data_IF_520585014262
#
_entry.id   IF_520585014262
#
_cell.length_a   1.000
_cell.length_b   1.000
_cell.length_c   1.000
_cell.angle_alpha   90.00
_cell.angle_beta   90.00
_cell.angle_gamma   90.00
#
_symmetry.space_group_name_H-M   'P 1'
#
loop_
_entity.id
_entity.type
_entity.pdbx_description
1 polymer ?
#
# COMPACT_ATOMS: atom_id res chain seq x y z
N UNK A 1 20.02 3.50 69.63
CA UNK A 1 19.06 2.61 68.63
C UNK A 1 18.92 3.83 67.26
N UNK A 2 19.20 3.04 65.76
CA UNK A 2 18.35 3.90 64.95
C UNK A 2 17.57 2.49 64.14
N UNK A 3 15.97 2.64 64.24
CA UNK A 3 15.12 1.89 62.92
C UNK A 3 15.23 2.63 62.05
N UNK A 4 15.47 1.20 61.21
CA UNK A 4 15.92 1.23 59.68
C UNK A 4 14.43 0.82 59.65
N UNK A 5 14.02 1.82 58.93
CA UNK A 5 12.55 1.81 57.80
C UNK A 5 12.57 0.61 56.83
N UNK A 6 12.57 -0.54 56.56
CA UNK A 6 12.29 -1.14 55.55
C UNK A 6 11.51 -0.38 54.23
N UNK A 7 11.96 0.00 53.42
CA UNK A 7 11.36 0.74 52.35
C UNK A 7 10.84 -0.50 51.71
N UNK A 8 9.49 -0.61 51.47
CA UNK A 8 8.54 -1.37 51.26
C UNK A 8 8.84 -1.63 49.12
N UNK A 9 9.38 -1.78 48.63
CA UNK A 9 9.75 -2.15 47.18
C UNK A 9 8.60 -2.79 46.63
N UNK A 10 7.40 -1.51 46.01
CA UNK A 10 6.46 -2.01 45.39
C UNK A 10 6.68 -2.59 43.89
N UNK A 11 7.00 -3.96 43.77
CA UNK A 11 7.71 -4.95 42.40
C UNK A 11 6.56 -4.75 41.72
N UNK A 12 6.37 -4.99 40.28
CA UNK A 12 5.54 -5.35 39.35
C UNK A 12 4.94 -6.44 39.79
N UNK A 13 3.45 -7.21 39.39
CA UNK A 13 3.16 -8.64 39.77
C UNK A 13 3.04 -9.09 38.38
N UNK A 14 3.49 -10.08 38.34
CA UNK A 14 3.55 -11.05 37.31
C UNK A 14 2.37 -10.84 36.32
N UNK A 15 1.27 -10.58 37.32
CA UNK A 15 -0.09 -11.24 36.61
C UNK A 15 -0.36 -9.15 35.85
N UNK A 16 0.00 -8.51 36.40
CA UNK A 16 -0.42 -6.97 35.95
C UNK A 16 0.94 -7.25 34.47
N UNK A 17 1.56 -7.79 34.69
CA UNK A 17 2.79 -7.41 33.23
C UNK A 17 1.92 -8.41 32.47
N UNK A 18 1.02 -9.78 32.52
CA UNK A 18 0.68 -10.58 31.72
C UNK A 18 -0.52 -9.86 31.35
N UNK A 19 -1.07 -8.88 31.97
CA UNK A 19 -2.13 -8.00 31.30
C UNK A 19 -1.93 -7.25 30.35
N UNK A 20 -0.86 -6.29 30.95
CA UNK A 20 -0.60 -5.54 29.82
C UNK A 20 -0.11 -5.89 28.83
N UNK A 21 0.94 -7.00 28.29
CA UNK A 21 1.18 -7.84 26.99
C UNK A 21 -0.05 -8.15 26.15
N UNK A 22 -1.47 -8.69 27.39
CA UNK A 22 -2.45 -8.95 26.64
C UNK A 22 -2.94 -7.70 25.76
N UNK A 23 -3.30 -6.97 26.26
CA UNK A 23 -3.58 -5.01 25.75
C UNK A 23 -2.61 -5.26 24.80
N UNK A 24 -1.61 -4.81 25.06
CA UNK A 24 -0.73 -4.03 24.22
C UNK A 24 -1.04 -5.18 22.58
N UNK A 25 -0.88 -6.94 22.78
CA UNK A 25 -0.68 -7.31 21.54
C UNK A 25 -2.37 -7.47 20.87
N UNK A 26 -3.61 -7.14 20.99
CA UNK A 26 -4.40 -6.95 20.96
C UNK A 26 -4.61 -5.56 19.60
N UNK A 27 -4.02 -4.38 20.76
CA UNK A 27 -3.68 -3.28 19.91
C UNK A 27 -3.08 -3.17 18.75
N UNK A 28 -1.92 -3.90 18.87
CA UNK A 28 -0.49 -3.99 17.76
C UNK A 28 -1.05 -4.85 16.63
N UNK A 29 -2.27 -5.69 17.00
CA UNK A 29 -2.72 -6.77 16.04
C UNK A 29 -3.90 -6.05 15.33
N UNK A 30 -4.19 -5.07 15.73
CA UNK A 30 -5.27 -4.47 14.41
C UNK A 30 -4.52 -3.32 14.08
N UNK A 31 -3.66 -2.13 14.90
CA UNK A 31 -2.97 -0.90 14.06
C UNK A 31 -1.77 -1.82 12.94
N UNK A 32 -1.40 -2.98 13.12
CA UNK A 32 -0.25 -2.88 11.82
C UNK A 32 -1.31 -3.02 10.10
N UNK A 33 -2.40 -4.37 10.22
CA UNK A 33 -2.43 -3.52 8.55
C UNK A 33 -3.21 -2.48 8.36
N UNK A 34 -3.26 -1.78 9.03
CA UNK A 34 -4.29 -0.33 8.67
C UNK A 34 -3.08 0.30 7.49
N UNK A 35 -1.67 0.38 8.64
CA UNK A 35 -0.30 0.61 7.82
C UNK A 35 0.60 -0.31 6.94
N UNK A 36 0.04 -1.33 6.24
CA UNK A 36 0.56 -2.36 5.40
C UNK A 36 -0.37 -1.60 4.32
N UNK A 37 -0.08 -0.21 3.89
CA UNK A 37 0.38 -0.06 2.35
C UNK A 37 -1.42 -0.30 1.46
N UNK A 38 -0.87 0.27 0.53
CA UNK A 38 -2.56 -0.12 -0.67
C UNK A 38 -2.23 -1.40 -1.05
N UNK A 39 -3.66 -2.18 -1.17
CA UNK A 39 -4.02 -2.89 -1.72
C UNK A 39 -4.14 -3.17 -3.06
N UNK A 40 -3.46 -4.04 -3.52
CA UNK A 40 -3.66 -4.25 -5.22
C UNK A 40 -4.72 -4.30 -5.85
N UNK A 41 -6.36 -4.06 -5.38
CA UNK A 41 -7.26 -3.40 -5.57
C UNK A 41 -7.09 -2.22 -5.78
N UNK A 42 -6.76 -1.37 -4.50
CA UNK A 42 -6.54 0.10 -5.05
C UNK A 42 -5.71 0.69 -5.33
N UNK A 43 -4.13 -0.30 -5.77
CA UNK A 43 -3.46 0.37 -6.88
C UNK A 43 -3.92 -0.15 -8.21
N UNK A 44 -4.93 -0.49 -8.48
CA UNK A 44 -5.30 -1.08 -9.98
C UNK A 44 -6.38 -0.25 -9.93
N UNK A 45 -7.08 0.14 -9.12
CA UNK A 45 -8.05 1.52 -9.47
C UNK A 45 -7.37 2.74 -9.47
N UNK A 46 -6.52 3.45 -9.07
CA UNK A 46 -5.55 4.27 -9.06
C UNK A 46 -5.08 4.53 -10.46
N UNK A 47 -4.32 3.15 -11.05
CA UNK A 47 -3.92 3.06 -12.75
C UNK A 47 -5.28 3.62 -13.48
N UNK A 48 -7.17 2.80 -13.32
CA UNK A 48 -8.04 3.10 -13.97
C UNK A 48 -8.00 4.73 -13.97
N UNK A 49 -8.12 5.72 -12.97
CA UNK A 49 -8.15 6.55 -12.35
C UNK A 49 -7.43 7.29 -13.17
N UNK A 50 -6.15 6.92 -13.31
CA UNK A 50 -5.24 7.76 -14.33
C UNK A 50 -5.19 7.85 -15.28
N UNK A 51 -5.76 6.46 -16.08
CA UNK A 51 -6.19 6.24 -17.43
C UNK A 51 -7.15 7.33 -18.20
N UNK A 52 -8.42 7.06 -17.42
CA UNK A 52 -9.34 8.24 -16.98
C UNK A 52 -8.82 9.79 -16.79
N UNK A 53 -8.14 10.33 -16.45
CA UNK A 53 -7.44 11.22 -16.46
C UNK A 53 -6.80 11.90 -17.66
N UNK A 54 -5.89 10.90 -18.05
CA UNK A 54 -5.70 10.74 -19.46
C UNK A 54 -6.55 11.03 -20.67
N UNK A 55 -7.75 10.91 -20.57
CA UNK A 55 -8.90 10.89 -21.65
C UNK A 55 -9.21 9.73 -22.65
N UNK A 56 -8.94 8.54 -21.45
CA UNK A 56 -9.10 7.15 -22.09
C UNK A 56 -10.20 7.09 -21.49
N UNK A 57 -11.61 6.25 -22.48
CA UNK A 57 -12.59 5.59 -22.17
C UNK A 57 -12.52 4.05 -22.58
N UNK A 58 -13.80 3.66 -22.03
CA UNK A 58 -13.89 2.05 -22.34
C UNK A 58 -12.69 1.10 -21.97
N UNK A 59 -11.96 1.52 -20.89
CA UNK A 59 -10.60 1.36 -20.31
C UNK A 59 -10.94 -0.45 -20.15
N UNK A 60 -10.07 -1.49 -20.43
CA UNK A 60 -9.92 -2.96 -19.88
C UNK A 60 -8.43 -3.28 -19.27
N UNK A 61 -8.01 -3.76 -18.45
CA UNK A 61 -6.88 -4.16 -17.88
C UNK A 61 -6.70 -5.66 -18.63
N UNK A 62 -5.60 -5.46 -19.15
CA UNK A 62 -5.45 -7.09 -19.94
C UNK A 62 -4.36 -7.41 -19.09
N UNK A 63 -3.60 -7.36 -18.46
CA UNK A 63 -2.32 -7.67 -17.47
C UNK A 63 -1.68 -7.29 -16.83
N UNK A 64 -1.42 -7.25 -15.89
CA UNK A 64 -0.95 -6.48 -14.41
C UNK A 64 0.96 -7.39 -13.98
N UNK A 65 1.59 -6.74 -14.58
CA UNK A 65 3.03 -7.19 -14.28
C UNK A 65 3.84 -6.23 -12.96
N UNK A 66 3.88 -7.15 -12.21
CA UNK A 66 5.02 -6.07 -11.08
C UNK A 66 6.18 -6.11 -11.87
N UNK A 67 6.80 -4.65 -12.01
CA UNK A 67 8.05 -4.53 -12.20
C UNK A 67 8.84 -3.15 -12.75
N UNK A 68 9.86 -3.23 -12.60
CA UNK A 68 11.50 -2.27 -12.75
C UNK A 68 11.66 -2.37 -14.35
N UNK A 69 11.15 -2.00 -15.21
CA UNK A 69 11.33 -1.49 -16.61
C UNK A 69 10.45 -2.48 -17.69
N UNK A 70 8.99 -2.72 -17.48
CA UNK A 70 8.15 -3.42 -18.52
C UNK A 70 7.80 -1.91 -19.12
N UNK A 71 7.78 -2.11 -20.55
CA UNK A 71 6.97 -0.95 -21.40
C UNK A 71 7.71 0.05 -21.02
N UNK A 72 8.76 0.65 -21.16
CA UNK A 72 9.70 1.61 -20.46
C UNK A 72 9.01 1.99 -18.92
N UNK A 73 8.34 1.11 -18.14
CA UNK A 73 8.33 1.94 -16.74
C UNK A 73 9.47 1.74 -15.89
N UNK A 74 9.90 2.99 -15.23
CA UNK A 74 11.28 3.36 -14.45
C UNK A 74 11.49 2.26 -13.15
N UNK A 75 12.77 2.02 -12.91
CA UNK A 75 13.11 1.12 -11.69
C UNK A 75 12.11 1.56 -10.41
N UNK A 76 11.80 2.85 -10.23
CA UNK A 76 11.27 3.12 -8.98
C UNK A 76 9.51 2.71 -9.20
N UNK A 77 8.97 1.74 -10.36
CA UNK A 77 7.39 1.83 -10.52
C UNK A 77 7.28 0.50 -9.85
N UNK A 78 6.52 0.05 -9.26
CA UNK A 78 6.41 -1.55 -8.35
C UNK A 78 5.67 -2.27 -9.34
N UNK A 79 4.35 -2.00 -10.10
CA UNK A 79 3.75 -2.38 -11.11
C UNK A 79 3.46 -1.77 -12.39
N UNK A 80 3.37 -2.26 -13.24
CA UNK A 80 2.44 -2.14 -14.56
C UNK A 80 1.31 -2.66 -14.90
N UNK A 81 0.50 -1.75 -15.71
CA UNK A 81 -1.03 -2.86 -15.63
C UNK A 81 -0.80 -1.92 -17.28
N UNK A 82 -0.96 -2.84 -18.23
CA UNK A 82 -1.51 -3.21 -19.44
C UNK A 82 -2.55 -2.98 -19.69
N UNK A 83 -3.23 -2.23 -20.61
CA UNK A 83 -4.77 -1.95 -20.64
C UNK A 83 -4.81 -1.34 -21.97
N UNK A 84 -5.86 -2.05 -22.09
CA UNK A 84 -6.71 -1.22 -23.73
C UNK A 84 -7.90 0.28 -23.65
N UNK A 85 -8.19 0.66 -24.24
CA UNK A 85 -8.76 1.94 -23.89
C UNK A 85 -9.35 2.41 -25.44
N UNK A 86 -10.37 3.41 -25.24
CA UNK A 86 -10.22 3.97 -26.40
C UNK A 86 -9.76 5.94 -26.03
N UNK A 87 -9.40 6.00 -26.94
CA UNK A 87 -8.96 7.65 -27.19
C UNK A 87 -9.81 8.53 -27.82
N UNK A 88 -9.86 9.96 -27.58
CA UNK A 88 -10.85 10.80 -28.00
C UNK A 88 -10.95 11.21 -29.32
N UNK A 89 -10.21 10.29 -30.08
CA UNK A 89 -10.16 9.98 -31.72
C UNK A 89 -10.88 8.37 -31.92
N UNK A 90 -12.28 8.00 -30.63
CA UNK A 90 -12.83 6.87 -30.83
C UNK A 90 -12.01 5.64 -31.99
N UNK A 91 -10.72 5.47 -31.27
CA UNK A 91 -9.84 4.35 -31.33
C UNK A 91 -9.35 3.48 -30.31
N UNK A 92 -9.35 2.54 -30.41
CA UNK A 92 -8.94 1.80 -29.49
C UNK A 92 -7.69 1.46 -29.34
N UNK A 93 -6.80 1.47 -28.46
CA UNK A 93 -5.38 1.74 -28.25
C UNK A 93 -4.70 1.05 -26.82
N UNK A 94 -3.70 0.80 -27.06
CA UNK A 94 -2.90 0.18 -25.92
C UNK A 94 -1.93 0.65 -25.21
N UNK A 95 -2.04 0.76 -24.17
CA UNK A 95 -0.88 2.00 -23.53
C UNK A 95 -1.00 0.98 -21.45
N UNK A 96 0.44 1.40 -21.28
CA UNK A 96 0.98 0.64 -20.03
C UNK A 96 0.59 2.01 -19.27
N UNK A 97 0.43 1.74 -17.97
CA UNK A 97 0.26 2.48 -16.82
C UNK A 97 1.06 2.03 -15.53
N UNK A 98 2.05 2.52 -15.83
CA UNK A 98 3.28 2.24 -14.32
C UNK A 98 2.95 2.84 -12.90
N UNK A 99 2.74 1.77 -11.73
CA UNK A 99 2.41 2.54 -10.79
C UNK A 99 3.29 1.91 -10.00
N UNK A 100 3.87 3.27 -9.18
CA UNK A 100 4.91 3.00 -7.99
C UNK A 100 4.38 2.82 -6.71
N UNK A 101 5.36 2.72 -6.12
CA UNK A 101 4.88 2.38 -4.38
C UNK A 101 4.60 3.36 -3.57
N UNK A 102 3.24 3.20 -2.57
CA UNK A 102 2.32 3.81 -1.92
C UNK A 102 2.54 5.81 -1.99
N UNK A 103 3.47 6.25 -1.91
CA UNK A 103 3.75 7.75 -2.17
C UNK A 103 3.72 8.32 -4.03
N UNK A 104 4.21 7.24 -4.34
CA UNK A 104 4.27 7.42 -6.16
C UNK A 104 3.09 7.55 -6.70
N UNK A 105 2.50 8.39 -7.66
CA UNK A 105 1.57 8.18 -8.42
C UNK A 105 1.66 7.51 -9.95
N UNK A 106 0.63 7.22 -10.15
CA UNK A 106 0.90 6.44 -11.59
C UNK A 106 1.05 7.21 -12.94
N UNK A 107 1.93 6.94 -13.84
CA UNK A 107 1.82 7.19 -14.83
C UNK A 107 1.85 6.38 -16.02
N UNK A 108 0.81 6.99 -17.39
CA UNK A 108 0.72 6.37 -18.78
C UNK A 108 1.88 6.86 -19.70
N UNK A 109 2.03 5.41 -20.10
CA UNK A 109 3.16 5.62 -20.88
C UNK A 109 2.66 4.78 -22.33
N UNK A 110 2.91 4.96 -23.21
CA UNK A 110 2.95 4.27 -24.98
C UNK A 110 3.25 2.90 -24.89
N UNK A 111 2.50 1.49 -25.55
CA UNK A 111 3.02 0.52 -25.59
C UNK A 111 4.20 0.27 -26.21
#
# INVERSE_FOLDING_TARGET
>A
MGFRSARHRSGFTLVEVIVVLAIVGIIAAVLIPVFAGKSLEERRADAIRTAETFGFSNISVVESNGCASVHGCGEDDAFAYDMTGVNVADRSVAFVVCCGFQDKGCTVRTR
#
